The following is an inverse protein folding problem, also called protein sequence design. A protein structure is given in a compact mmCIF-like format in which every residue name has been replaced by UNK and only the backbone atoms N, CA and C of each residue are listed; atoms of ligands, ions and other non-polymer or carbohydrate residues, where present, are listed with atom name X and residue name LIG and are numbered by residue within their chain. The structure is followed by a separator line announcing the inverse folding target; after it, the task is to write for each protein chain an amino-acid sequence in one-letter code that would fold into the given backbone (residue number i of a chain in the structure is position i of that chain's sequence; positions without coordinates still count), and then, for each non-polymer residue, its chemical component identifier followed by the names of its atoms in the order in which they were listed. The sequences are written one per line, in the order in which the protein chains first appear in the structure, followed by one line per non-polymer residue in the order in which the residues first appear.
data_IF_915168898374
#
_entry.id   IF_915168898374
#
_cell.length_a   1.000
_cell.length_b   1.000
_cell.length_c   1.000
_cell.angle_alpha   90.00
_cell.angle_beta   90.00
_cell.angle_gamma   90.00
#
_symmetry.space_group_name_H-M   'P 1'
#
loop_
_entity.id
_entity.type
_entity.pdbx_description
1 polymer ?
#
# COMPACT_ATOMS: atom_id res chain seq x y z
N UNK A 1 8.43 19.66 -2.91
CA UNK A 1 8.71 19.89 -1.77
C UNK A 1 10.58 20.49 -1.33
N UNK A 2 10.71 20.97 -0.15
CA UNK A 2 12.16 21.44 0.18
C UNK A 2 12.91 20.63 0.65
N UNK A 3 14.61 20.65 0.47
CA UNK A 3 15.36 19.67 1.26
C UNK A 3 15.52 18.83 2.45
N UNK A 4 14.51 19.39 2.88
CA UNK A 4 14.21 18.99 4.13
C UNK A 4 12.59 18.53 4.79
N UNK A 5 11.59 18.91 4.17
CA UNK A 5 10.18 18.49 4.26
C UNK A 5 10.35 16.97 3.52
N UNK A 6 11.10 17.24 1.87
CA UNK A 6 11.18 15.47 1.31
C UNK A 6 11.32 14.50 2.02
N UNK A 7 12.31 15.10 3.52
CA UNK A 7 13.28 13.35 4.05
C UNK A 7 12.31 13.10 4.95
N UNK A 8 11.20 13.94 5.36
CA UNK A 8 10.14 13.31 6.20
C UNK A 8 9.27 12.45 5.11
N UNK A 9 8.75 12.63 3.91
CA UNK A 9 7.98 11.82 3.22
C UNK A 9 8.78 10.53 3.18
N UNK A 10 10.06 10.83 2.52
CA UNK A 10 10.92 9.38 2.52
C UNK A 10 10.86 8.49 3.41
N UNK A 11 11.27 9.18 5.01
CA UNK A 11 10.56 8.16 6.34
C UNK A 11 9.45 7.90 5.86
N UNK A 12 8.36 8.75 6.22
CA UNK A 12 7.08 7.92 5.83
C UNK A 12 6.59 6.97 4.64
N UNK A 13 7.24 7.25 3.54
CA UNK A 13 7.20 5.96 2.43
C UNK A 13 8.56 4.45 2.82
N UNK A 14 8.95 5.23 4.02
CA UNK A 14 9.76 4.08 4.59
C UNK A 14 8.89 2.98 5.28
N UNK A 15 8.24 3.68 6.25
CA UNK A 15 7.20 2.86 7.36
C UNK A 15 6.00 2.18 6.62
N UNK A 16 5.56 2.67 4.82
CA UNK A 16 4.53 2.36 4.17
C UNK A 16 5.58 0.78 3.58
N UNK A 17 6.67 1.18 3.33
CA UNK A 17 7.16 -0.28 2.45
C UNK A 17 7.31 -1.14 3.52
N UNK A 18 8.01 -1.15 4.57
CA UNK A 18 8.22 -2.24 5.67
C UNK A 18 7.04 -2.29 6.66
N UNK A 19 5.93 -1.66 6.35
CA UNK A 19 5.06 -2.01 7.10
C UNK A 19 4.01 -3.34 6.23
N UNK A 20 4.04 -2.93 4.18
CA UNK A 20 3.12 -3.71 3.54
C UNK A 20 3.85 -5.39 3.66
N UNK A 21 5.70 -5.19 3.58
CA UNK A 21 6.47 -6.27 3.65
C UNK A 21 5.92 -7.06 4.74
N UNK A 22 6.10 -6.09 5.68
CA UNK A 22 5.68 -7.51 7.28
C UNK A 22 4.26 -7.78 6.74
N UNK A 23 3.26 -7.16 6.42
CA UNK A 23 1.66 -7.92 6.08
C UNK A 23 1.50 -9.05 4.80
N UNK A 24 2.79 -8.76 3.76
CA UNK A 24 2.73 -10.03 2.83
C UNK A 24 3.34 -10.99 3.29
N UNK A 25 4.44 -10.64 4.33
CA UNK A 25 5.22 -11.77 5.18
C UNK A 25 4.16 -12.95 5.87
N UNK A 26 3.81 -11.71 6.47
CA UNK A 26 2.62 -12.74 7.65
C UNK A 26 1.78 -13.73 6.93
N UNK A 27 0.97 -12.82 6.11
CA UNK A 27 -0.05 -13.18 5.39
C UNK A 27 0.53 -14.46 4.31
N UNK A 28 1.40 -14.41 3.80
CA UNK A 28 1.80 -15.93 3.30
C UNK A 28 2.59 -16.36 4.08
N UNK A 29 2.58 -16.15 5.43
CA UNK A 29 3.60 -17.54 6.37
C UNK A 29 1.88 -18.07 6.59
N UNK A 30 0.73 -17.44 6.92
CA UNK A 30 -0.20 -18.25 7.57
C UNK A 30 -1.04 -18.74 5.73
N UNK A 31 -1.06 -18.91 5.03
CA UNK A 31 -1.66 -19.32 3.97
C UNK A 31 -0.80 -20.42 4.06
N UNK A 32 0.68 -20.66 3.77
CA UNK A 32 2.03 -21.92 4.06
C UNK A 32 1.11 -22.75 4.63
N UNK A 33 1.36 -21.91 5.79
CA UNK A 33 1.27 -22.79 7.12
C UNK A 33 -0.50 -23.43 7.09
N UNK A 34 -1.23 -22.64 6.58
CA UNK A 34 -2.72 -23.90 6.42
C UNK A 34 -2.73 -24.64 5.59
N UNK A 35 -1.99 -24.76 4.25
CA UNK A 35 -1.90 -25.62 3.08
C UNK A 35 -1.14 -27.11 3.44
N UNK A 36 0.00 -26.69 5.07
CA UNK A 36 0.39 -28.08 5.30
C UNK A 36 -0.69 -28.47 6.63
N UNK A 37 -1.81 -28.36 7.08
CA UNK A 37 -2.75 -28.69 7.88
C UNK A 37 -2.55 -28.19 9.22
N UNK A 38 -1.19 -26.58 9.49
CA UNK A 38 -0.71 -26.67 10.40
C UNK A 38 0.74 -27.39 11.01
N UNK A 39 1.19 -28.59 10.10
CA UNK A 39 2.17 -29.32 9.95
C UNK A 39 3.96 -28.29 10.42
N UNK A 40 3.08 -27.41 9.23
CA UNK A 40 4.53 -25.83 9.16
C UNK A 40 3.93 -24.78 10.13
N UNK A 41 4.97 -24.04 10.98
CA UNK A 41 4.81 -23.00 11.77
C UNK A 41 4.71 -21.69 10.80
N UNK A 42 3.61 -20.78 11.18
CA UNK A 42 3.35 -19.16 10.84
C UNK A 42 5.04 -18.76 10.19
N UNK A 43 5.96 -18.87 11.26
CA UNK A 43 7.44 -18.44 11.44
C UNK A 43 8.60 -19.17 10.31
N UNK A 44 8.33 -20.17 9.83
CA UNK A 44 8.79 -21.11 8.50
C UNK A 44 8.10 -20.48 7.50
N UNK A 45 6.85 -20.14 6.99
CA UNK A 45 6.24 -19.59 6.31
C UNK A 45 6.51 -17.83 5.92
N UNK A 46 6.82 -17.22 7.02
CA UNK A 46 7.00 -15.80 6.98
C UNK A 46 8.00 -16.25 6.57
N UNK A 47 9.37 -16.53 7.05
CA UNK A 47 11.14 -16.77 6.42
C UNK A 47 10.57 -17.65 5.27
N UNK A 48 10.36 -18.13 4.51
CA UNK A 48 10.00 -18.53 3.12
C UNK A 48 9.70 -17.45 2.24
N UNK A 49 8.36 -16.58 2.36
CA UNK A 49 7.96 -15.56 1.75
C UNK A 49 9.32 -14.03 1.73
N UNK A 50 9.82 -14.26 2.61
CA UNK A 50 11.29 -13.00 2.82
C UNK A 50 12.30 -13.38 2.48
N UNK A 51 12.81 -14.96 2.42
CA UNK A 51 13.84 -15.39 1.41
C UNK A 51 13.65 -15.41 0.04
N UNK A 52 12.26 -15.25 -0.79
CA UNK A 52 12.09 -15.05 -1.93
C UNK A 52 11.84 -13.84 -2.11
N UNK A 53 11.28 -12.85 -1.55
CA UNK A 53 11.43 -11.80 -2.36
C UNK A 53 12.90 -10.92 -1.72
N UNK A 54 13.64 -11.68 -1.04
CA UNK A 54 15.26 -10.90 -0.71
C UNK A 54 15.87 -11.29 -1.81
N UNK A 55 15.99 -12.57 -2.63
CA UNK A 55 16.72 -13.33 -3.47
C UNK A 55 16.07 -12.18 -4.74
N UNK A 56 14.92 -11.76 -5.41
CA UNK A 56 15.00 -11.57 -6.53
C UNK A 56 15.05 -9.54 -5.94
N UNK A 57 14.71 -9.27 -4.85
CA UNK A 57 15.24 -7.83 -4.96
C UNK A 57 16.77 -7.45 -5.12
N UNK A 58 17.58 -8.51 -4.72
CA UNK A 58 19.16 -8.37 -4.07
C UNK A 58 19.40 -8.40 -5.75
N UNK A 59 19.01 -8.79 -6.57
CA UNK A 59 19.64 -8.70 -8.16
C UNK A 59 19.04 -8.21 -8.74
N UNK A 60 18.37 -6.70 -8.39
CA UNK A 60 18.01 -5.68 -8.83
C UNK A 60 16.59 -5.75 -10.57
N UNK A 61 17.01 -4.54 -10.15
CA UNK A 61 15.24 -4.58 -11.33
C UNK A 61 15.58 -5.51 -12.67
N UNK A 62 16.90 -6.00 -13.67
CA UNK A 62 16.75 -6.37 -14.58
C UNK A 62 16.18 -7.85 -14.15
N UNK A 63 16.35 -8.72 -13.02
CA UNK A 63 15.79 -9.53 -12.52
C UNK A 63 14.02 -9.50 -11.76
N UNK A 64 13.69 -8.79 -11.17
CA UNK A 64 12.29 -8.39 -11.01
C UNK A 64 12.05 -8.13 -12.21
N UNK A 65 12.17 -7.42 -13.37
CA UNK A 65 11.18 -7.30 -14.51
C UNK A 65 10.69 -9.00 -15.13
N UNK A 66 11.80 -9.63 -15.12
CA UNK A 66 12.08 -10.80 -15.50
C UNK A 66 11.23 -11.83 -14.74
N UNK A 67 11.27 -11.80 -13.37
CA UNK A 67 10.36 -12.45 -12.15
C UNK A 67 8.68 -12.22 -12.70
N UNK A 68 8.67 -10.85 -12.75
CA UNK A 68 7.31 -10.43 -12.54
C UNK A 68 6.74 -10.87 -14.13
N UNK A 69 7.09 -10.89 -15.54
CA UNK A 69 6.71 -11.21 -16.29
C UNK A 69 6.43 -12.45 -16.74
N UNK A 70 7.06 -13.60 -15.70
CA UNK A 70 6.29 -15.09 -15.46
C UNK A 70 5.35 -15.07 -14.26
N UNK A 71 5.60 -14.37 -13.12
CA UNK A 71 4.74 -14.77 -12.25
C UNK A 71 3.17 -14.36 -12.15
N UNK A 72 3.03 -13.21 -12.90
CA UNK A 72 1.44 -12.93 -13.05
C UNK A 72 0.30 -13.93 -13.88
N UNK A 73 1.40 -14.85 -14.62
CA UNK A 73 -0.16 -15.15 -15.31
C UNK A 73 -0.21 -16.75 -14.55
N UNK A 74 0.75 -17.48 -13.97
CA UNK A 74 0.33 -18.21 -12.96
C UNK A 74 -0.92 -17.85 -11.66
N UNK A 75 -0.54 -16.79 -11.05
CA UNK A 75 -1.28 -16.22 -10.01
C UNK A 75 -2.54 -15.80 -10.97
N UNK A 76 -2.83 -15.15 -12.27
CA UNK A 76 -3.82 -14.67 -12.27
C UNK A 76 -4.73 -16.17 -12.48
N UNK A 77 -3.98 -17.48 -13.44
CA UNK A 77 -4.85 -18.45 -13.31
C UNK A 77 -5.49 -19.00 -12.11
N UNK A 78 -4.78 -19.25 -11.10
CA UNK A 78 -5.04 -19.72 -9.78
C UNK A 78 -6.38 -18.79 -8.68
N UNK A 79 -6.08 -17.51 -9.27
CA UNK A 79 -7.47 -16.53 -9.13
C UNK A 79 -8.58 -16.73 -9.55
N UNK A 80 -8.72 -16.95 -11.33
CA UNK A 80 -9.61 -17.34 -11.45
C UNK A 80 -10.67 -18.95 -11.03
N UNK A 81 -9.39 -20.00 -11.33
CA UNK A 81 -9.68 -20.86 -10.00
C UNK A 81 -10.66 -21.17 -8.93
N UNK A 82 -9.95 -19.96 -8.26
CA UNK A 82 -11.05 -19.61 -6.61
C UNK A 82 -11.99 -19.04 -7.04
N UNK A 83 -12.29 -18.10 -8.44
CA UNK A 83 -13.68 -17.33 -8.92
C UNK A 83 -14.54 -18.63 -9.28
N UNK A 84 -13.82 -19.91 -9.76
CA UNK A 84 -14.80 -21.00 -10.46
C UNK A 84 -15.21 -21.44 -9.12
N UNK A 85 -14.60 -21.93 -8.53
CA UNK A 85 -14.85 -22.80 -6.95
C UNK A 85 -15.62 -22.19 -5.87
N UNK A 86 -14.83 -20.60 -5.35
CA UNK A 86 -15.71 -20.42 -4.38
C UNK A 86 -16.80 -19.47 -4.56
N UNK A 87 -17.11 -18.88 -6.14
CA UNK A 87 -17.74 -18.45 -6.61
C UNK A 87 -19.84 -18.49 -6.26
N UNK A 88 -19.81 -19.72 -6.36
CA UNK A 88 -21.06 -20.54 -5.82
C UNK A 88 -21.77 -20.34 -4.57
N UNK A 89 -20.65 -19.47 -3.62
CA UNK A 89 -21.12 -19.15 -2.25
C UNK A 89 -20.20 -17.83 -1.80
N UNK A 90 -20.34 -16.98 -2.95
CA UNK A 90 -20.66 -15.69 -2.78
C UNK A 90 -22.17 -15.34 -2.75
N UNK A 91 -22.26 -14.05 -2.33
CA UNK A 91 -23.32 -13.29 -2.06
C UNK A 91 -23.34 -12.05 -2.35
N UNK A 92 -24.10 -11.62 -3.62
CA UNK A 92 -24.21 -10.53 -4.27
C UNK A 92 -25.49 -9.84 -3.95
N UNK A 93 -26.43 -10.07 -3.21
CA UNK A 93 -28.07 -9.72 -3.13
C UNK A 93 -27.46 -9.11 -1.20
N UNK A 94 -26.67 -9.49 -0.67
CA UNK A 94 -26.39 -8.51 0.72
C UNK A 94 -26.41 -7.41 0.76
N UNK A 95 -27.69 -6.86 1.06
CA UNK A 95 -27.85 -5.54 1.54
C UNK A 95 -26.87 -4.73 2.63
N UNK A 96 -26.11 -3.80 2.51
CA UNK A 96 -25.12 -3.38 3.74
C UNK A 96 -26.08 -2.89 4.87
N UNK A 97 -25.75 -3.02 5.74
CA UNK A 97 -26.14 -3.21 7.33
C UNK A 97 -26.63 -1.66 8.12
N UNK A 98 -27.35 -1.38 8.51
CA UNK A 98 -27.52 0.33 8.80
C UNK A 98 -28.55 0.96 8.15
N UNK A 99 -28.93 2.38 8.96
CA UNK A 99 -30.13 3.02 8.38
C UNK A 99 -29.70 4.47 8.08
N UNK A 100 -30.10 5.68 7.18
CA UNK A 100 -29.43 6.78 7.16
C UNK A 100 -28.51 6.85 6.67
N UNK A 101 -27.86 8.02 7.92
CA UNK A 101 -26.75 8.36 7.65
C UNK A 101 -25.40 7.49 8.00
N UNK A 102 -25.66 5.89 9.26
CA UNK A 102 -24.87 5.32 9.24
C UNK A 102 -24.27 4.72 8.15
N UNK A 103 -25.28 4.45 7.43
CA UNK A 103 -25.07 3.57 5.96
C UNK A 103 -24.35 4.18 5.26
N UNK A 104 -25.08 5.75 4.71
CA UNK A 104 -24.11 6.36 4.28
C UNK A 104 -22.20 6.93 4.81
N UNK A 105 -22.45 6.98 5.63
CA UNK A 105 -21.05 7.07 6.99
C UNK A 105 -20.18 5.72 6.68
N UNK A 106 -20.98 4.66 6.75
CA UNK A 106 -20.13 3.05 6.21
C UNK A 106 -19.50 3.22 4.75
N UNK A 107 -20.39 3.28 3.88
CA UNK A 107 -19.87 3.08 2.18
C UNK A 107 -19.05 4.17 2.06
N UNK A 108 -19.16 5.15 2.69
CA UNK A 108 -17.95 6.26 2.40
C UNK A 108 -16.37 6.02 3.11
N UNK A 109 -17.00 5.47 4.41
CA UNK A 109 -15.50 5.01 5.08
C UNK A 109 -14.79 4.06 4.14
N UNK A 110 -15.89 3.06 3.55
CA UNK A 110 -15.81 2.24 2.89
C UNK A 110 -14.51 2.56 1.74
N UNK A 111 -15.15 3.52 0.46
CA UNK A 111 -14.66 4.17 -0.91
C UNK A 111 -13.03 4.47 -0.23
N UNK A 112 -12.92 5.37 0.90
CA UNK A 112 -11.76 6.03 1.44
C UNK A 112 -10.64 4.85 1.69
N UNK A 113 -11.46 3.75 2.47
CA UNK A 113 -10.33 2.68 2.60
C UNK A 113 -9.62 1.87 1.70
N UNK A 114 -10.11 1.92 0.84
CA UNK A 114 -10.27 1.22 -0.67
C UNK A 114 -9.32 2.01 -1.34
N UNK A 115 -9.49 3.37 -1.82
CA UNK A 115 -8.68 4.37 -2.09
C UNK A 115 -7.17 4.43 -1.77
N UNK A 116 -7.32 4.10 -0.49
CA UNK A 116 -6.21 4.38 0.47
C UNK A 116 -4.92 3.58 -0.41
N UNK A 117 -5.03 2.58 -0.63
CA UNK A 117 -3.84 1.40 -0.87
C UNK A 117 -3.73 1.78 -2.48
N UNK A 118 -3.99 1.96 -3.27
CA UNK A 118 -3.69 2.31 -4.61
C UNK A 118 -2.89 4.16 -4.64
N UNK A 119 -3.58 4.51 -3.63
CA UNK A 119 -2.48 6.29 -3.81
C UNK A 119 -1.35 6.04 -2.94
N UNK A 120 -1.05 4.94 -2.14
CA UNK A 120 0.19 4.81 -1.81
C UNK A 120 1.32 4.57 -2.62
N UNK A 121 1.31 3.48 -3.40
CA UNK A 121 1.69 3.18 -4.54
C UNK A 121 2.71 4.60 -5.34
N UNK A 122 1.94 5.32 -5.41
CA UNK A 122 2.03 6.88 -5.80
C UNK A 122 3.59 7.56 -5.60
N UNK A 123 3.61 7.51 -4.73
CA UNK A 123 5.31 7.92 -3.52
C UNK A 123 6.52 6.82 -4.07
N UNK A 124 6.11 5.55 -4.73
CA UNK A 124 7.11 4.91 -5.66
C UNK A 124 7.33 5.39 -6.77
N UNK A 125 6.13 5.73 -7.26
CA UNK A 125 5.82 5.31 -8.85
C UNK A 125 7.26 5.98 -9.97
N UNK A 126 7.92 7.04 -9.46
CA UNK A 126 8.92 7.58 -10.07
C UNK A 126 10.52 6.63 -10.00
N UNK A 127 10.33 5.53 -9.15
CA UNK A 127 11.16 4.52 -8.80
C UNK A 127 11.46 3.54 -10.12
N UNK A 128 9.97 3.25 -10.86
CA UNK A 128 10.45 2.28 -12.03
C UNK A 128 9.74 3.36 -13.46
N UNK A 129 9.47 4.00 -13.28
CA UNK A 129 9.63 5.03 -14.59
C UNK A 129 10.90 5.50 -14.86
N UNK A 130 11.55 6.02 -14.13
CA UNK A 130 13.13 6.12 -14.67
C UNK A 130 13.93 5.65 -15.52
N UNK A 131 13.38 3.94 -15.70
CA UNK A 131 13.86 3.40 -16.64
C UNK A 131 13.45 3.13 -17.93
N UNK A 132 12.41 3.62 -17.96
CA UNK A 132 11.77 3.71 -19.64
C UNK A 132 12.51 4.75 -20.38
N UNK A 133 12.38 4.76 -21.55
CA UNK A 133 12.98 5.34 -22.58
C UNK A 133 12.46 6.62 -22.70
N UNK A 134 13.23 8.13 -23.00
CA UNK A 134 13.07 9.51 -23.12
C UNK A 134 12.10 9.86 -24.11
N UNK A 135 11.96 9.08 -24.66
CA UNK A 135 11.02 8.96 -25.81
C UNK A 135 9.50 8.70 -25.57
N UNK A 136 9.58 7.75 -24.61
CA UNK A 136 8.25 7.03 -24.19
C UNK A 136 7.07 7.87 -23.74
N UNK A 137 6.02 7.83 -24.75
CA UNK A 137 4.58 8.66 -24.89
C UNK A 137 3.77 8.77 -23.38
N UNK A 138 4.06 10.15 -22.10
CA UNK A 138 3.31 10.27 -21.37
C UNK A 138 1.97 9.94 -21.00
N UNK A 139 1.50 10.32 -21.84
CA UNK A 139 -0.29 9.58 -21.77
C UNK A 139 -0.42 8.27 -21.82
N UNK A 140 0.42 7.76 -23.00
CA UNK A 140 0.23 5.71 -23.08
C UNK A 140 1.13 5.20 -21.89
N UNK A 141 1.91 5.97 -21.26
CA UNK A 141 2.22 4.91 -19.41
C UNK A 141 1.26 5.80 -18.66
N UNK A 142 0.36 6.99 -18.78
CA UNK A 142 -0.26 6.92 -17.46
C UNK A 142 -1.64 6.38 -17.79
N UNK A 143 -1.88 5.76 -19.14
CA UNK A 143 -2.95 4.91 -19.32
C UNK A 143 -2.76 3.51 -19.30
N UNK A 144 -1.80 3.17 -19.94
CA UNK A 144 -0.99 1.72 -19.27
C UNK A 144 -1.17 1.61 -17.35
N UNK A 145 -0.81 2.35 -17.15
CA UNK A 145 -0.65 2.46 -15.25
C UNK A 145 -1.75 1.81 -15.07
N UNK A 146 -2.51 3.33 -14.91
CA UNK A 146 -4.06 3.39 -14.50
C UNK A 146 -4.60 2.62 -14.81
N UNK A 147 -4.85 1.48 -16.29
CA UNK A 147 -5.83 0.44 -16.11
C UNK A 147 -4.77 -0.83 -15.94
N UNK A 148 -4.09 -0.80 -15.67
CA UNK A 148 -2.97 -1.91 -15.24
C UNK A 148 -3.62 -1.93 -13.43
N UNK A 149 -3.81 -0.83 -12.59
CA UNK A 149 -3.54 -0.84 -11.49
C UNK A 149 -4.71 -1.23 -10.82
N UNK A 150 -5.66 -0.43 -12.13
CA UNK A 150 -7.14 -0.59 -11.97
C UNK A 150 -7.84 -1.83 -11.68
N UNK A 151 -7.73 -2.54 -13.13
CA UNK A 151 -7.80 -3.91 -13.16
C UNK A 151 -6.89 -5.18 -12.13
N UNK A 152 -6.09 -4.94 -11.74
CA UNK A 152 -5.51 -5.59 -11.12
C UNK A 152 -5.93 -5.72 -9.53
N UNK A 153 -6.50 -4.24 -9.32
CA UNK A 153 -7.12 -3.97 -7.76
C UNK A 153 -8.85 -4.37 -7.70
N UNK A 154 -9.16 -3.99 -8.97
CA UNK A 154 -10.76 -4.43 -8.52
C UNK A 154 -10.75 -5.83 -8.93
N UNK A 155 -10.01 -6.59 -9.17
CA UNK A 155 -10.27 -8.30 -9.14
C UNK A 155 -10.17 -8.59 -7.57
N UNK A 156 -8.96 -8.12 -7.07
CA UNK A 156 -8.89 -8.82 -6.04
C UNK A 156 -9.84 -8.06 -4.57
N UNK A 157 -10.07 -7.38 -4.92
CA UNK A 157 -11.27 -5.79 -4.23
C UNK A 157 -12.35 -7.17 -4.47
N UNK A 158 -13.03 -7.59 -5.62
CA UNK A 158 -14.73 -8.05 -5.53
C UNK A 158 -14.59 -9.90 -5.16
N UNK A 159 -12.93 -10.27 -5.23
CA UNK A 159 -12.33 -11.59 -4.68
C UNK A 159 -12.16 -11.32 -3.19
N UNK A 160 -12.46 -10.57 -2.28
CA UNK A 160 -12.36 -10.30 -0.76
C UNK A 160 -13.61 -10.04 -0.51
N UNK A 161 -14.33 -9.29 -1.51
CA UNK A 161 -15.89 -9.00 -1.08
C UNK A 161 -16.49 -10.43 -0.93
N UNK A 162 -16.78 -11.05 -2.16
CA UNK A 162 -17.06 -12.47 -2.35
C UNK A 162 -16.33 -13.91 -1.39
N UNK A 163 -15.95 -13.36 -0.68
CA UNK A 163 -15.15 -14.08 0.23
C UNK A 163 -16.04 -14.15 1.72
N UNK A 164 -15.40 -12.55 2.03
CA UNK A 164 -16.17 -12.00 3.31
C UNK A 164 -17.73 -11.91 3.11
N UNK A 165 -18.91 -12.06 2.04
CA UNK A 165 -19.85 -12.18 2.06
C UNK A 165 -20.23 -13.58 1.89
N UNK A 166 -19.37 -14.73 1.68
CA UNK A 166 -19.47 -16.57 1.59
C UNK A 166 -19.45 -16.29 3.26
N UNK A 167 -18.76 -15.60 4.37
CA UNK A 167 -18.92 -16.21 5.66
C UNK A 167 -20.01 -16.34 6.54
N UNK A 168 -20.98 -15.41 5.65
CA UNK A 168 -22.37 -15.16 6.36
C UNK A 168 -23.13 -16.08 6.26
N UNK A 169 -22.83 -17.09 5.07
CA UNK A 169 -23.51 -18.56 4.29
C UNK A 169 -22.46 -19.47 4.88
N UNK A 170 -21.25 -19.91 4.92
CA UNK A 170 -20.56 -21.14 4.95
C UNK A 170 -20.03 -21.10 6.45
N UNK A 171 -20.33 -21.38 7.65
CA UNK A 171 -20.24 -21.89 8.71
C UNK A 171 -19.04 -22.39 9.35
N UNK A 172 -18.28 -23.55 7.52
CA UNK A 172 -16.93 -23.68 7.55
C UNK A 172 -15.83 -22.39 7.54
N UNK A 173 -16.33 -21.94 6.82
CA UNK A 173 -14.93 -20.77 6.01
C UNK A 173 -15.32 -19.92 7.29
N UNK A 174 -16.39 -19.67 7.97
CA UNK A 174 -16.26 -18.62 9.35
C UNK A 174 -15.74 -19.05 10.30
N UNK A 175 -15.45 -20.32 10.93
CA UNK A 175 -14.68 -21.58 11.45
C UNK A 175 -13.01 -20.88 11.27
N UNK A 176 -13.00 -21.02 9.74
CA UNK A 176 -11.45 -21.42 9.61
C UNK A 176 -11.38 -19.73 9.69
N UNK A 177 -11.91 -18.95 9.35
CA UNK A 177 -11.56 -17.43 9.82
C UNK A 177 -11.10 -17.37 11.12
N UNK A 178 -12.15 -17.47 11.76
CA UNK A 178 -11.92 -16.76 12.89
C UNK A 178 -10.93 -17.82 14.11
N UNK A 179 -10.84 -19.08 13.57
CA UNK A 179 -9.84 -19.66 14.61
C UNK A 179 -8.46 -20.01 13.36
N UNK A 180 -7.89 -19.29 12.37
CA UNK A 180 -6.92 -19.55 11.86
C UNK A 180 -6.80 -18.33 10.59
N UNK A 181 -7.56 -17.23 10.75
CA UNK A 181 -7.53 -16.22 10.02
C UNK A 181 -7.88 -16.40 8.52
N UNK A 182 -6.86 -15.16 7.94
CA UNK A 182 -7.41 -15.20 6.30
C UNK A 182 -6.62 -16.07 5.20
N UNK A 183 -5.72 -16.70 5.70
CA UNK A 183 -4.74 -17.84 5.36
C UNK A 183 -5.61 -18.94 5.22
N UNK A 184 -6.20 -19.06 5.98
CA UNK A 184 -7.24 -20.49 6.70
C UNK A 184 -8.59 -20.64 5.83
N UNK A 185 -9.20 -19.48 5.74
CA UNK A 185 -10.13 -18.95 4.40
C UNK A 185 -9.94 -19.09 3.17
N UNK A 186 -8.73 -19.02 2.53
CA UNK A 186 -8.66 -18.99 1.39
C UNK A 186 -7.77 -20.25 1.24
N UNK A 187 -7.65 -20.94 2.16
CA UNK A 187 -7.00 -22.97 1.80
C UNK A 187 -8.47 -23.29 1.80
N UNK A 188 -9.61 -23.33 2.72
CA UNK A 188 -10.60 -23.50 2.84
C UNK A 188 -11.42 -23.49 1.52
N UNK A 189 -11.94 -22.37 1.00
CA UNK A 189 -12.03 -21.93 -0.62
C UNK A 189 -11.72 -22.81 -1.42
N UNK A 190 -10.59 -23.26 -1.29
CA UNK A 190 -9.93 -24.00 -2.72
C UNK A 190 -10.26 -25.68 -2.03
N UNK A 191 -10.48 -26.09 -0.75
CA UNK A 191 -10.68 -26.98 -0.81
C UNK A 191 -11.59 -28.25 -1.90
N UNK A 192 -12.82 -27.81 -2.46
CA UNK A 192 -13.03 -28.84 -3.16
C UNK A 192 -12.28 -29.12 -4.37
N UNK A 193 -11.07 -28.51 -4.12
CA UNK A 193 -10.19 -29.23 -5.41
C UNK A 193 -8.82 -30.15 -4.76
N UNK A 194 -9.20 -30.46 -3.46
CA UNK A 194 -8.15 -31.14 -2.91
C UNK A 194 -6.79 -30.89 -3.03
N UNK A 195 -5.81 -31.68 -3.70
CA UNK A 195 -4.46 -31.59 -3.61
C UNK A 195 -4.08 -30.35 -4.91
N UNK A 196 -4.91 -29.98 -5.48
CA UNK A 196 -4.90 -29.12 -6.50
C UNK A 196 -5.47 -27.56 -5.97
N UNK A 197 -5.96 -27.91 -4.98
CA UNK A 197 -6.39 -26.16 -4.07
C UNK A 197 -5.16 -25.83 -3.69
N UNK A 198 -4.61 -26.53 -2.87
CA UNK A 198 -3.20 -26.44 -2.29
C UNK A 198 -2.14 -26.19 -3.02
N UNK A 199 -2.12 -26.62 -4.60
CA UNK A 199 -1.14 -26.01 -5.15
C UNK A 199 -1.36 -24.76 -5.50
N UNK A 200 -2.28 -24.26 -5.53
CA UNK A 200 -3.07 -23.12 -6.34
C UNK A 200 -2.93 -22.06 -4.97
N UNK A 201 -2.89 -22.39 -3.85
CA UNK A 201 -2.63 -21.91 -2.21
C UNK A 201 -1.24 -21.71 -2.23
N UNK A 202 -0.44 -22.75 -2.43
CA UNK A 202 1.09 -22.17 -2.29
C UNK A 202 1.42 -20.82 -3.63
N UNK A 203 0.84 -21.27 -5.25
CA UNK A 203 1.37 -20.27 -6.32
C UNK A 203 0.95 -18.87 -5.72
N UNK A 204 -0.30 -18.69 -4.71
CA UNK A 204 -0.72 -17.39 -4.33
C UNK A 204 0.16 -16.70 -3.16
N UNK A 205 0.76 -17.51 -2.57
CA UNK A 205 1.85 -17.39 -1.40
C UNK A 205 3.08 -17.36 -2.30
N UNK A 206 3.69 -17.42 -3.45
CA UNK A 206 4.51 -16.48 -4.24
C UNK A 206 4.17 -15.46 -4.91
N UNK A 207 2.66 -15.56 -4.89
CA UNK A 207 2.30 -14.22 -5.56
C UNK A 207 2.36 -12.75 -4.44
N UNK A 208 2.00 -13.26 -3.60
CA UNK A 208 2.24 -12.28 -2.38
C UNK A 208 3.94 -11.73 -1.80
N UNK A 209 5.09 -12.85 -2.01
CA UNK A 209 6.26 -12.85 -2.46
C UNK A 209 6.68 -11.68 -3.34
N UNK A 210 5.75 -12.13 -4.23
CA UNK A 210 5.82 -11.25 -5.69
C UNK A 210 5.20 -9.95 -5.24
N UNK A 211 4.06 -9.42 -4.70
CA UNK A 211 3.75 -8.11 -4.51
C UNK A 211 5.03 -7.50 -3.45
N UNK A 212 5.49 -8.18 -2.71
CA UNK A 212 6.80 -7.42 -1.73
C UNK A 212 7.97 -7.12 -2.08
N UNK A 213 8.00 -7.62 -3.16
CA UNK A 213 9.17 -7.17 -4.33
C UNK A 213 9.19 -5.99 -4.51
N UNK A 214 8.62 -5.26 -5.44
CA UNK A 214 8.53 -4.11 -5.59
C UNK A 214 8.76 -2.75 -4.41
N UNK A 215 7.67 -2.93 -3.07
CA UNK A 215 7.97 -2.15 -1.95
C UNK A 215 9.35 -2.45 -1.45
N UNK A 216 10.13 -3.40 -1.48
CA UNK A 216 11.17 -4.02 -0.77
C UNK A 216 12.26 -3.26 -1.50
N UNK A 217 12.14 -2.72 -2.82
CA UNK A 217 13.01 -2.57 -3.50
C UNK A 217 12.92 -0.95 -3.71
N UNK A 218 11.70 -0.36 -3.39
CA UNK A 218 11.26 1.01 -3.07
C UNK A 218 12.36 1.30 -1.88
N UNK A 219 11.71 0.85 -0.79
CA UNK A 219 12.28 0.85 0.27
C UNK A 219 14.13 1.55 0.70
N UNK A 220 15.02 0.11 -0.65
CA UNK A 220 16.31 0.84 -0.50
C UNK A 220 16.28 1.77 -1.30
N UNK A 221 15.87 2.17 -2.59
CA UNK A 221 15.89 3.59 -3.11
C UNK A 221 15.55 4.63 -1.53
N UNK A 222 14.54 4.12 -0.99
CA UNK A 222 14.13 5.68 -0.05
C UNK A 222 15.56 5.36 1.09
N UNK A 223 15.82 4.63 1.22
CA UNK A 223 17.48 4.44 2.14
C UNK A 223 18.25 5.62 1.61
N UNK A 224 18.80 5.18 0.46
CA UNK A 224 19.71 5.71 -0.23
C UNK A 224 19.13 7.79 -0.45
N UNK A 225 17.91 7.96 -0.14
CA UNK A 225 17.47 9.47 -0.24
C UNK A 225 17.60 9.97 1.11
N UNK A 226 17.70 9.23 2.33
CA UNK A 226 18.09 10.15 3.22
C UNK A 226 19.34 11.06 3.38
N UNK A 227 20.33 10.80 2.88
CA UNK A 227 21.49 11.83 2.46
C UNK A 227 22.57 10.93 1.92
N UNK A 228 23.45 12.20 1.69
CA UNK A 228 25.03 11.91 1.01
C UNK A 228 25.83 10.03 1.58
N UNK A 229 25.43 10.32 3.15
CA UNK A 229 26.04 9.08 3.67
C UNK A 229 25.65 7.59 2.98
N UNK A 230 23.92 7.80 3.23
CA UNK A 230 22.99 6.12 3.20
C UNK A 230 23.26 6.29 1.73
N UNK A 231 23.24 7.04 0.57
CA UNK A 231 23.29 7.15 -0.89
C UNK A 231 24.89 6.34 -1.41
N UNK A 232 25.51 6.19 -0.10
CA UNK A 232 27.00 5.31 -0.95
C UNK A 232 26.74 4.18 -0.39
N UNK A 233 26.26 3.58 0.22
CA UNK A 233 25.80 1.87 0.81
C UNK A 233 25.14 1.47 -0.42
N UNK A 234 25.27 0.32 -0.99
CA UNK A 234 25.06 -0.25 -1.82
C UNK A 234 23.49 -0.62 -1.95
N UNK A 235 22.64 -0.60 -2.75
CA UNK A 235 21.59 -1.03 -2.84
C UNK A 235 20.65 -2.23 -2.24
N UNK A 236 21.80 -3.35 -2.96
CA UNK A 236 21.60 -4.88 -1.77
C UNK A 236 21.59 -4.65 -0.46
N UNK A 237 22.04 -3.84 -0.30
CA UNK A 237 22.93 -4.04 1.89
C UNK A 237 21.05 -3.60 1.98
N UNK A 238 20.83 -2.44 1.35
CA UNK A 238 19.43 -1.67 1.91
C UNK A 238 18.63 -2.50 2.08
N UNK A 239 18.55 -3.20 0.66
CA UNK A 239 16.93 -4.29 0.46
C UNK A 239 17.22 -5.59 1.54
N UNK A 240 18.55 -5.75 2.02
CA UNK A 240 18.62 -6.96 3.06
C UNK A 240 18.18 -6.64 4.10
N UNK A 241 18.64 -5.36 4.66
CA UNK A 241 18.05 -4.53 5.97
C UNK A 241 17.04 -4.18 6.32
N UNK A 242 16.07 -4.28 5.07
CA UNK A 242 14.68 -3.65 5.07
C UNK A 242 14.21 -5.28 5.06
N UNK A 243 14.92 -6.31 4.71
CA UNK A 243 14.11 -7.40 4.72
C UNK A 243 13.79 -8.10 5.57
N UNK A 244 15.19 -7.71 6.71
CA UNK A 244 15.75 -8.28 7.87
C UNK A 244 14.22 -7.68 9.17
N UNK A 245 14.38 -6.44 8.97
CA UNK A 245 13.55 -5.51 9.64
C UNK A 245 12.13 -6.20 9.63
N UNK A 246 11.38 -6.20 8.64
CA UNK A 246 10.32 -6.87 8.27
C UNK A 246 9.74 -7.65 8.72
N UNK A 247 10.75 -8.84 8.28
CA UNK A 247 10.66 -10.13 8.46
C UNK A 247 10.90 -10.39 10.26
N UNK A 248 11.93 -9.60 11.06
CA UNK A 248 11.87 -10.03 12.37
C UNK A 248 10.25 -9.26 13.02
N UNK A 249 10.03 -8.10 12.84
CA UNK A 249 8.71 -7.85 12.99
C UNK A 249 8.11 -8.40 12.76
N UNK A 250 7.47 -9.06 11.50
CA UNK A 250 6.25 -10.13 11.17
C UNK A 250 6.56 -11.05 11.81
N UNK A 251 7.87 -11.98 12.16
CA UNK A 251 7.93 -12.99 13.23
C UNK A 251 7.09 -12.58 15.08
N UNK A 252 7.56 -11.53 15.29
CA UNK A 252 7.79 -11.13 16.62
C UNK A 252 5.95 -10.84 17.06
N UNK A 253 5.58 -9.98 15.50
CA UNK A 253 4.43 -9.75 15.67
C UNK A 253 3.09 -10.84 15.16
N UNK A 254 3.13 -12.06 15.03
CA UNK A 254 2.66 -13.02 14.12
C UNK A 254 1.10 -12.86 14.89
N UNK A 255 1.38 -13.03 16.76
CA UNK A 255 -0.08 -13.13 17.24
C UNK A 255 -0.90 -11.82 17.18
N UNK A 256 -0.21 -10.99 17.07
CA UNK A 256 -1.04 -9.41 17.77
C UNK A 256 -1.14 -8.24 16.53
N UNK A 257 0.00 -8.62 15.75
CA UNK A 257 0.11 -7.05 14.47
C UNK A 257 -0.25 -7.34 13.67
N UNK A 258 -0.97 -8.06 13.29
CA UNK A 258 -1.89 -8.07 12.04
C UNK A 258 -3.14 -7.68 12.20
N UNK A 259 -3.62 -7.17 12.95
CA UNK A 259 -4.87 -6.06 13.67
C UNK A 259 -4.27 -4.47 13.75
N UNK A 260 -3.00 -4.55 14.14
CA UNK A 260 -2.73 -3.80 14.39
C UNK A 260 -2.12 -2.90 13.40
N UNK A 261 -1.42 -3.57 12.43
CA UNK A 261 -0.83 -3.12 11.31
C UNK A 261 -1.81 -2.92 10.48
N UNK A 262 -2.95 -3.53 9.99
CA UNK A 262 -4.27 -3.37 8.87
C UNK A 262 -5.22 -2.04 9.62
N UNK A 263 -4.85 -2.17 10.84
CA UNK A 263 -5.65 -0.59 11.08
C UNK A 263 -5.29 0.74 10.83
N UNK A 264 -3.34 0.56 10.94
CA UNK A 264 -2.97 1.48 10.50
C UNK A 264 -2.54 2.32 9.07
N UNK A 265 -2.74 0.77 8.13
CA UNK A 265 -3.02 1.13 6.61
C UNK A 265 -3.68 2.87 5.78
N UNK A 266 -4.98 2.78 6.81
CA UNK A 266 -5.65 3.95 6.53
C UNK A 266 -5.00 5.18 7.08
N UNK A 267 -4.04 5.47 7.96
CA UNK A 267 -2.83 6.30 8.27
C UNK A 267 -1.92 6.23 6.99
N UNK A 268 -1.86 5.65 6.60
CA UNK A 268 -0.83 5.99 5.34
C UNK A 268 -1.34 6.47 3.92
N UNK A 269 -2.50 6.27 4.34
CA UNK A 269 -3.60 6.98 3.03
C UNK A 269 -3.89 8.62 3.06
N UNK A 270 -3.57 8.42 4.50
CA UNK A 270 -3.85 10.19 4.48
C UNK A 270 -2.44 11.26 4.14
N UNK A 271 -1.73 10.87 4.73
CA UNK A 271 -0.29 11.75 4.37
C UNK A 271 0.22 11.45 2.79
N UNK A 272 -0.12 10.34 2.22
CA UNK A 272 0.19 10.46 0.64
C UNK A 272 -1.05 11.53 -0.16
N UNK A 273 -2.34 11.13 0.09
CA UNK A 273 -3.03 12.50 -0.65
C UNK A 273 -2.57 13.96 -0.41
N UNK A 274 -2.20 13.94 0.67
CA UNK A 274 -1.79 15.59 1.49
C UNK A 274 -0.31 16.15 0.25
N UNK A 275 0.49 14.90 0.10
CA UNK A 275 1.93 14.44 -0.58
C UNK A 275 1.25 14.93 -1.98
N UNK A 276 0.10 13.66 -2.63
CA UNK A 276 0.16 14.17 -4.01
C UNK A 276 -0.32 15.67 -4.38
N UNK A 277 -1.07 16.22 -3.44
CA UNK A 277 -2.14 17.50 -3.53
C UNK A 277 -1.15 18.20 -3.68
N UNK A 278 0.06 18.44 -2.89
CA UNK A 278 0.99 19.28 -3.03
C UNK A 278 1.73 19.30 -3.89
N UNK A 279 2.27 18.08 -4.67
CA UNK A 279 2.89 17.78 -6.02
C UNK A 279 2.65 17.93 -7.19
N UNK A 280 0.92 17.81 -7.28
CA UNK A 280 0.52 18.50 -8.32
C UNK A 280 0.18 19.57 -8.44
N UNK A 281 0.37 20.83 -7.31
CA UNK A 281 -0.09 22.09 -6.96
C UNK A 281 1.24 22.63 -7.51
N UNK A 282 2.71 21.95 -6.73
CA UNK A 282 3.60 22.37 -7.41
C UNK A 282 4.02 21.95 -8.63
N UNK A 283 3.83 21.25 -9.54
CA UNK A 283 3.79 20.35 -10.84
C UNK A 283 3.59 21.63 -11.79
N UNK A 284 1.82 21.86 -11.74
CA UNK A 284 1.02 22.30 -12.43
C UNK A 284 1.00 24.22 -12.64
N UNK A 285 0.74 24.46 -10.84
CA UNK A 285 0.56 26.45 -10.66
C UNK A 285 2.56 26.42 -10.81
N UNK A 286 2.69 26.11 -10.05
CA UNK A 286 3.80 26.92 -9.89
C UNK A 286 5.15 26.56 -10.81
N UNK A 287 5.91 25.17 -10.91
CA UNK A 287 6.63 24.75 -11.99
C UNK A 287 6.85 25.04 -13.22
N UNK A 288 5.47 24.52 -13.80
CA UNK A 288 4.32 24.49 -15.33
C UNK A 288 5.16 23.67 -15.68
N UNK A 289 5.17 22.01 -15.64
CA UNK A 289 6.69 21.20 -16.05
C UNK A 289 7.90 21.61 -16.04
N UNK A 290 8.59 22.78 -15.63
CA UNK A 290 9.79 23.08 -15.93
C UNK A 290 10.50 22.82 -14.67
N UNK A 291 11.62 21.68 -14.81
CA UNK A 291 12.44 21.07 -13.89
C UNK A 291 13.72 21.91 -14.68
N UNK A 292 14.86 22.29 -13.35
CA UNK A 292 16.08 22.26 -13.50
C UNK A 292 16.72 21.13 -12.57
N UNK A 293 17.50 20.10 -13.60
CA UNK A 293 17.67 18.59 -13.43
C UNK A 293 19.02 19.14 -13.04
N UNK A 294 20.06 19.67 -12.57
CA UNK A 294 21.23 19.85 -12.29
C UNK A 294 21.14 20.70 -10.79
N UNK A 295 20.09 20.96 -10.37
CA UNK A 295 20.18 21.07 -8.70
C UNK A 295 19.77 20.13 -7.69
N UNK A 296 19.09 19.00 -8.61
CA UNK A 296 18.56 18.56 -7.42
C UNK A 296 19.21 17.90 -6.50
N UNK A 297 20.63 17.83 -6.26
CA UNK A 297 21.35 17.46 -5.01
C UNK A 297 21.92 18.42 -4.48
N UNK A 298 21.44 20.21 -5.11
CA UNK A 298 22.31 20.87 -4.41
C UNK A 298 21.27 21.82 -3.24
N UNK A 299 21.32 21.38 -1.91
CA UNK A 299 20.98 22.01 -0.84
C UNK A 299 20.99 23.27 -0.76
N UNK A 300 21.88 23.69 -1.27
CA UNK A 300 21.84 25.38 -0.89
C UNK A 300 21.13 26.23 -2.47
N UNK A 301 20.62 25.72 -2.94
CA UNK A 301 19.92 26.10 -4.61
C UNK A 301 18.88 25.55 -4.18
N UNK A 302 17.75 24.51 -3.52
CA UNK A 302 16.78 23.87 -3.56
C UNK A 302 15.99 24.96 -2.05
N UNK A 303 14.31 24.95 -2.80
CA UNK A 303 13.79 25.29 -1.75
C UNK A 303 13.62 24.90 -0.31
N UNK A 304 13.78 25.87 0.80
CA UNK A 304 13.52 25.56 2.03
C UNK A 304 12.02 24.41 2.77
N UNK A 305 11.00 24.74 1.81
CA UNK A 305 10.16 23.95 1.88
C UNK A 305 9.43 24.46 3.00
N UNK A 306 9.40 25.33 3.53
CA UNK A 306 8.38 25.74 4.68
C UNK A 306 6.67 25.67 4.54
N UNK A 307 6.79 26.42 3.01
CA UNK A 307 5.18 26.07 2.61
C UNK A 307 4.83 24.32 2.58
N UNK A 308 5.35 24.30 2.45
CA UNK A 308 5.29 22.14 2.03
C UNK A 308 5.28 21.22 3.21
N UNK A 309 6.19 21.75 4.46
CA UNK A 309 6.39 21.66 5.93
C UNK A 309 4.91 22.07 6.77
N UNK A 310 4.66 23.12 6.48
CA UNK A 310 2.90 23.61 6.81
C UNK A 310 2.09 22.89 6.06
N UNK A 311 1.91 23.05 5.12
CA UNK A 311 0.59 22.08 4.27
C UNK A 311 0.84 21.03 4.80
N UNK A 312 1.40 20.54 4.81
CA UNK A 312 1.69 18.64 5.36
C UNK A 312 1.25 18.63 7.25
N UNK A 313 1.75 20.00 7.83
CA UNK A 313 1.27 19.65 9.20
C UNK A 313 -0.16 20.04 9.34
N UNK A 314 -0.69 21.04 8.37
CA UNK A 314 -2.25 21.56 8.80
C UNK A 314 -3.24 20.46 8.00
N UNK A 315 -2.87 19.81 6.79
CA UNK A 315 -3.52 18.59 6.09
C UNK A 315 -4.00 17.75 7.14
N UNK A 316 -2.29 17.30 7.92
CA UNK A 316 -2.83 16.18 9.28
C UNK A 316 -3.43 16.21 9.97
N UNK A 317 -3.17 16.90 10.51
CA UNK A 317 -4.40 17.40 11.86
C UNK A 317 -5.93 17.92 11.32
N UNK A 318 -6.26 18.43 10.04
CA UNK A 318 -7.30 18.13 9.61
C UNK A 318 -7.74 16.67 9.27
N UNK A 319 -6.46 15.83 8.72
CA UNK A 319 -6.96 13.88 8.69
C UNK A 319 -7.53 13.92 9.97
N UNK A 320 -6.75 14.15 11.05
CA UNK A 320 -6.84 13.31 12.62
C UNK A 320 -8.29 13.70 13.17
N UNK A 321 -8.34 14.89 12.89
CA UNK A 321 -9.85 15.48 13.57
C UNK A 321 -10.97 15.01 12.43
N UNK A 322 -10.60 14.74 11.40
CA UNK A 322 -11.67 13.90 10.63
C UNK A 322 -11.67 12.54 10.22
N UNK A 323 -10.89 11.45 10.98
CA UNK A 323 -10.33 10.20 11.07
C UNK A 323 -11.50 9.44 11.72
N UNK A 324 -11.98 8.89 11.30
CA UNK A 324 -12.89 7.26 11.89
C UNK A 324 -12.26 6.42 12.08
N UNK A 325 -10.69 5.73 12.84
CA UNK A 325 -10.38 4.63 12.99
C UNK A 325 -10.38 4.25 14.33
N UNK A 326 -10.14 2.53 14.46
CA UNK A 326 -10.06 1.67 15.45
C UNK A 326 -9.48 2.20 16.55
N UNK A 327 -8.68 2.75 16.51
CA UNK A 327 -7.30 3.85 17.46
C UNK A 327 -8.33 5.04 18.11
N UNK A 328 -8.47 5.89 17.03
CA UNK A 328 -9.20 7.06 17.44
C UNK A 328 -9.94 7.94 16.25
N UNK A 329 -11.41 8.30 16.84
CA UNK A 329 -12.15 8.90 16.26
C UNK A 329 -11.73 10.46 16.45
N UNK A 330 -11.96 11.47 15.75
CA UNK A 330 -11.80 12.40 15.62
C UNK A 330 -13.28 13.47 15.53
N UNK A 331 -13.23 14.54 16.33
CA UNK A 331 -14.12 15.11 16.85
C UNK A 331 -15.42 15.71 15.90
N UNK A 332 -14.80 15.43 14.39
CA UNK A 332 -15.76 16.12 13.06
C UNK A 332 -16.09 14.51 12.66
N UNK A 333 -15.68 13.16 12.27
CA UNK A 333 -16.00 12.00 12.76
C UNK A 333 -17.12 11.72 13.44
N UNK A 334 -17.23 11.94 14.58
CA UNK A 334 -18.12 11.73 15.01
C UNK A 334 -19.64 12.35 14.70
N UNK A 335 -19.39 13.55 14.46
CA UNK A 335 -20.78 14.17 13.81
C UNK A 335 -21.39 13.48 12.82
N UNK A 336 -20.70 12.67 11.58
CA UNK A 336 -21.52 11.88 10.93
C UNK A 336 -21.89 10.76 11.14
N UNK A 337 -23.55 10.29 11.33
CA UNK A 337 -23.45 9.01 11.22
C UNK A 337 -23.05 8.10 12.27
N UNK A 338 -22.71 8.91 13.65
CA UNK A 338 -22.03 7.36 14.68
C UNK A 338 -20.41 7.29 14.52
N UNK A 339 -19.82 7.50 13.45
CA UNK A 339 -18.71 7.68 12.46
C UNK A 339 -18.75 7.63 11.25
N UNK A 340 -17.60 8.33 10.49
CA UNK A 340 -17.43 8.46 9.43
C UNK A 340 -16.14 8.80 8.94
N UNK A 341 -15.22 8.14 8.52
CA UNK A 341 -13.95 8.39 8.06
C UNK A 341 -13.87 9.60 6.94
N UNK A 342 -13.83 10.81 7.09
CA UNK A 342 -13.54 12.19 6.39
C UNK A 342 -11.82 12.34 6.17
N UNK A 343 -10.84 11.71 6.65
CA UNK A 343 -9.65 11.83 6.42
C UNK A 343 -9.17 12.42 5.40
N UNK A 344 -8.90 11.73 4.80
CA UNK A 344 -8.52 11.41 3.14
C UNK A 344 -9.02 12.85 2.31
N UNK A 345 -10.29 13.15 1.63
CA UNK A 345 -10.99 13.93 1.32
C UNK A 345 -10.87 15.33 1.69
N UNK A 346 -11.01 15.69 3.60
CA UNK A 346 -10.58 16.71 3.84
C UNK A 346 -8.98 17.41 4.13
N UNK A 347 -8.52 15.93 4.30
CA UNK A 347 -6.85 16.43 3.91
C UNK A 347 -6.53 16.89 2.73
N UNK A 348 -6.97 16.29 1.83
CA UNK A 348 -6.98 17.12 0.04
C UNK A 348 -7.27 17.96 -0.13
N UNK A 349 -9.06 18.49 0.70
CA UNK A 349 -9.41 19.73 0.05
C UNK A 349 -8.84 21.04 0.80
N UNK A 350 -8.57 20.54 2.26
CA UNK A 350 -7.89 21.70 3.55
C UNK A 350 -6.21 21.51 2.29
N UNK A 351 -5.96 21.07 2.04
CA UNK A 351 -3.93 21.03 1.21
C UNK A 351 -4.83 21.48 0.39
N UNK A 352 -5.48 21.34 -0.63
CA UNK A 352 -5.58 22.02 -1.86
C UNK A 352 -6.13 23.98 -1.73
N UNK A 353 -6.31 24.13 -0.38
CA UNK A 353 -6.62 25.68 -0.32
C UNK A 353 -5.53 26.08 0.26
N UNK A 354 -4.76 25.63 0.84
CA UNK A 354 -4.04 26.38 2.20
C UNK A 354 -2.08 26.20 1.77
N UNK A 355 -2.01 25.17 0.49
CA UNK A 355 -0.75 25.09 -0.05
C UNK A 355 -0.43 26.19 -1.02
N UNK A 356 -1.57 26.34 -1.64
CA UNK A 356 -1.08 27.84 -2.72
C UNK A 356 -0.87 29.00 -2.37
N UNK A 357 -1.47 29.73 -0.87
CA UNK A 357 -0.88 31.06 -0.93
C UNK A 357 0.13 31.24 0.18
N UNK A 358 0.63 29.97 1.03
CA UNK A 358 1.75 29.87 1.56
C UNK A 358 2.74 29.83 0.60
N UNK A 359 2.78 28.51 -0.23
CA UNK A 359 3.81 28.64 -1.36
C UNK A 359 4.55 30.05 -2.36
N UNK A 360 3.33 30.57 -2.45
CA UNK A 360 3.15 32.24 -3.27
C UNK A 360 4.31 33.06 -2.31
N UNK A 361 3.96 33.01 -0.60
CA UNK A 361 4.43 33.65 -0.08
C UNK A 361 6.05 33.30 -0.14
N UNK A 362 6.44 31.79 0.38
CA UNK A 362 7.66 31.46 0.48
C UNK A 362 8.46 31.45 -1.03
N UNK A 363 8.08 32.08 -2.46
CA UNK A 363 8.39 32.42 -3.24
C UNK A 363 8.69 33.75 -3.35
N UNK A 364 7.81 34.68 -3.00
CA UNK A 364 8.14 36.10 -3.05
C UNK A 364 8.81 36.32 -1.30
N UNK A 365 9.03 36.22 -0.20
CA UNK A 365 9.75 36.68 0.74
C UNK A 365 11.04 35.65 0.76
N UNK A 366 11.18 34.46 0.35
CA UNK A 366 12.23 33.41 0.30
C UNK A 366 13.37 34.31 -0.95
N UNK A 367 12.37 33.78 -1.93
CA UNK A 367 13.22 33.68 -3.35
C UNK A 367 13.24 32.55 -4.05
N UNK A 368 12.80 31.28 -3.31
CA UNK A 368 13.02 29.78 -3.41
C UNK A 368 11.89 29.17 -2.91
#
# INVERSE_FOLDING_TARGET
MGWWPSKLCVILNLCIEIGYGLIDCLVGGLLLSAVNGGGMSVIVGIVIVAVITWVVVTFGIKWFYKFEQFVWAPTVLVLFVLIGVAGPHFDTSIASEGTGAVLHGNRLSYFFLVASGPLSWSSASADYVVYYPKTTNRGLTFAATTCGITCGKLMIEFLGIGLGSGLLKNATWKQAFDDHGIGALVVESYKPLNTFGNVCCVILAICIAANNIPGTYAAALNWQQLGAPFAKIPRPIWSTFSCIVFTVIAIAGRDSLFDIFINWLSLIGYWTIIWITMTLQDEYIFRKGKFDWEIWDRKDLLPHGFAALFGMIVGWVFAVVCMYQTYFTGPIAKLVGNGADLGLPVAMGVTMIVYPPVRWLELKYVGR
#
